data_IF_659474054034
#
_entry.id   IF_659474054034
#
_cell.length_a   1.000
_cell.length_b   1.000
_cell.length_c   1.000
_cell.angle_alpha   90.00
_cell.angle_beta   90.00
_cell.angle_gamma   90.00
#
_symmetry.space_group_name_H-M   'P 1'
#
loop_
_entity.id
_entity.type
_entity.pdbx_description
1 polymer ?
#
# COMPACT_ATOMS: atom_id res chain seq x y z
N UNK A 1 -19.24 -13.91 1.11
CA UNK A 1 -19.44 -15.57 1.64
C UNK A 1 -20.43 -15.24 2.74
N UNK A 2 -21.39 -15.32 2.91
CA UNK A 2 -22.39 -15.11 4.61
C UNK A 2 -22.15 -16.34 5.25
N UNK A 3 -21.55 -15.97 6.85
CA UNK A 3 -21.47 -17.12 7.48
C UNK A 3 -22.15 -16.33 8.83
N UNK A 4 -22.46 -17.85 9.71
CA UNK A 4 -22.85 -17.58 11.25
C UNK A 4 -21.49 -17.58 11.93
N UNK A 5 -21.52 -16.79 12.85
CA UNK A 5 -20.34 -17.16 13.88
C UNK A 5 -20.36 -16.70 15.04
N UNK A 6 -20.10 -17.61 15.95
CA UNK A 6 -20.19 -17.41 16.98
C UNK A 6 -18.86 -16.57 17.75
N UNK A 7 -19.26 -15.15 18.42
CA UNK A 7 -18.52 -14.14 18.45
C UNK A 7 -18.96 -13.80 20.04
N UNK A 8 -17.72 -13.19 20.50
CA UNK A 8 -17.59 -12.64 21.93
C UNK A 8 -18.10 -10.83 21.61
N UNK A 9 -19.56 -10.99 22.19
CA UNK A 9 -20.40 -9.57 22.33
C UNK A 9 -19.01 -8.24 22.97
N UNK A 10 -19.06 -8.48 23.84
CA UNK A 10 -17.89 -7.55 24.43
C UNK A 10 -16.87 -7.00 23.80
N UNK A 11 -15.95 -8.46 23.03
CA UNK A 11 -15.14 -8.12 22.23
C UNK A 11 -15.42 -7.10 21.02
N UNK A 12 -16.48 -7.51 20.46
CA UNK A 12 -16.91 -6.80 19.28
C UNK A 12 -17.02 -4.94 19.87
N UNK A 13 -18.24 -5.39 20.50
CA UNK A 13 -18.22 -4.04 21.65
C UNK A 13 -17.11 -3.05 21.67
N UNK A 14 -16.01 -3.81 22.20
CA UNK A 14 -14.78 -2.85 22.86
C UNK A 14 -14.50 -2.66 21.40
N UNK A 15 -14.21 -3.42 20.28
CA UNK A 15 -13.45 -3.11 18.79
C UNK A 15 -14.03 -1.77 18.18
N UNK A 16 -15.62 -1.85 18.38
CA UNK A 16 -16.83 -1.23 17.97
C UNK A 16 -16.35 -0.03 18.75
N UNK A 17 -16.08 0.52 19.67
CA UNK A 17 -15.98 1.64 20.44
C UNK A 17 -14.36 2.26 20.24
N UNK A 18 -13.54 1.57 20.41
CA UNK A 18 -12.46 1.72 19.64
C UNK A 18 -11.61 2.26 18.33
N UNK A 19 -12.60 1.77 17.13
CA UNK A 19 -12.69 2.43 16.01
C UNK A 19 -13.44 3.04 15.48
N UNK A 20 -14.58 2.92 16.06
CA UNK A 20 -15.46 3.94 15.68
C UNK A 20 -16.55 3.25 14.81
N UNK A 21 -16.39 2.00 14.31
CA UNK A 21 -16.69 1.26 13.13
C UNK A 21 -18.24 1.08 13.72
N UNK A 22 -19.03 0.57 13.34
CA UNK A 22 -20.26 0.36 13.80
C UNK A 22 -20.70 -1.15 13.28
N UNK A 23 -20.33 -1.44 11.91
CA UNK A 23 -20.82 -2.44 11.16
C UNK A 23 -19.79 -3.42 11.68
N UNK A 24 -20.47 -4.97 11.95
CA UNK A 24 -19.79 -5.90 12.73
C UNK A 24 -18.81 -6.61 11.83
N UNK A 25 -19.10 -7.13 10.54
CA UNK A 25 -18.69 -7.23 9.34
C UNK A 25 -17.21 -6.84 9.45
N UNK A 26 -17.44 -5.28 9.15
CA UNK A 26 -16.64 -4.35 8.41
C UNK A 26 -15.25 -4.86 9.55
N UNK A 27 -15.92 -4.77 10.84
CA UNK A 27 -14.70 -4.91 12.44
C UNK A 27 -14.31 -6.34 11.95
N UNK A 28 -14.82 -7.29 11.76
CA UNK A 28 -14.27 -9.03 11.54
C UNK A 28 -12.93 -8.79 10.50
N UNK A 29 -13.86 -8.29 9.23
CA UNK A 29 -12.34 -8.13 7.97
C UNK A 29 -11.24 -7.43 8.41
N UNK A 30 -11.32 -6.12 9.17
CA UNK A 30 -9.74 -5.92 9.48
C UNK A 30 -9.35 -6.30 10.42
N UNK A 31 -9.81 -7.39 11.14
CA UNK A 31 -9.39 -8.01 12.54
C UNK A 31 -8.45 -9.19 11.50
N UNK A 32 -9.40 -9.42 10.76
CA UNK A 32 -8.19 -10.49 10.10
C UNK A 32 -6.89 -9.78 9.01
N UNK A 33 -7.03 -8.92 8.50
CA UNK A 33 -6.13 -7.80 7.50
C UNK A 33 -5.10 -7.27 8.44
N UNK A 34 -4.82 -6.71 9.66
CA UNK A 34 -4.68 -6.42 10.97
C UNK A 34 -3.66 -8.14 11.54
N UNK A 35 -4.11 -8.66 11.48
CA UNK A 35 -3.61 -10.46 12.14
C UNK A 35 -2.61 -10.80 10.72
N UNK A 36 -3.01 -10.37 9.35
CA UNK A 36 -2.16 -11.24 8.42
C UNK A 36 -1.19 -9.85 8.61
N UNK A 37 -1.14 -8.96 8.39
CA UNK A 37 -0.36 -7.65 8.28
C UNK A 37 0.78 -7.83 9.55
N UNK A 38 0.47 -8.09 10.51
CA UNK A 38 1.53 -8.44 11.62
C UNK A 38 2.02 -9.59 11.77
N UNK A 39 1.77 -10.73 11.45
CA UNK A 39 2.83 -11.73 10.87
C UNK A 39 3.41 -11.76 9.53
N UNK A 40 2.44 -10.97 8.24
CA UNK A 40 3.78 -10.51 7.24
C UNK A 40 5.19 -9.80 7.88
N UNK A 41 4.59 -8.79 8.51
CA UNK A 41 5.89 -7.78 9.26
C UNK A 41 6.82 -8.94 9.97
N UNK A 42 5.81 -9.79 10.82
CA UNK A 42 7.45 -10.62 11.25
C UNK A 42 8.12 -11.81 10.34
N UNK A 43 7.65 -11.86 9.57
CA UNK A 43 7.98 -12.79 8.51
C UNK A 43 9.49 -12.19 7.66
N UNK A 44 8.94 -10.85 7.52
CA UNK A 44 9.57 -9.73 6.35
C UNK A 44 10.99 -9.61 7.42
N UNK A 45 10.80 -9.06 8.59
CA UNK A 45 11.47 -8.29 9.53
C UNK A 45 12.48 -9.65 9.65
N UNK A 46 12.05 -11.43 9.91
CA UNK A 46 12.81 -12.45 9.53
C UNK A 46 13.62 -12.50 8.60
N UNK A 47 13.18 -12.42 7.58
CA UNK A 47 14.21 -12.42 6.01
C UNK A 47 14.87 -10.80 6.28
N UNK A 48 15.21 -9.98 6.85
CA UNK A 48 15.82 -8.76 6.68
C UNK A 48 17.39 -9.43 6.49
N UNK A 49 18.40 -9.26 5.99
CA UNK A 49 19.82 -9.70 6.23
C UNK A 49 20.22 -11.15 5.74
N UNK A 50 18.88 -11.16 5.49
CA UNK A 50 19.34 -13.15 4.51
C UNK A 50 20.12 -12.32 3.46
N UNK A 51 20.11 -11.70 2.96
CA UNK A 51 20.99 -11.31 1.78
C UNK A 51 21.86 -10.15 1.80
N UNK A 52 23.24 -10.85 2.43
CA UNK A 52 24.26 -9.86 2.71
C UNK A 52 24.41 -9.60 1.57
N UNK A 53 25.29 -10.59 0.67
CA UNK A 53 25.83 -10.15 -0.37
C UNK A 53 24.87 -9.63 -1.56
N UNK A 54 23.90 -8.97 -1.49
CA UNK A 54 22.88 -8.39 -2.07
C UNK A 54 23.44 -6.74 -2.84
N UNK A 55 24.10 -6.85 -4.18
CA UNK A 55 23.93 -5.63 -4.56
C UNK A 55 22.81 -4.89 -5.23
N UNK A 56 22.41 -3.84 -4.41
CA UNK A 56 20.90 -3.37 -5.10
C UNK A 56 21.42 -2.61 -6.51
N UNK A 57 20.85 -3.09 -6.95
CA UNK A 57 20.82 -2.30 -8.91
C UNK A 57 20.53 -0.83 -9.03
N UNK A 58 21.00 -0.57 -9.86
CA UNK A 58 21.33 1.13 -10.00
C UNK A 58 19.14 1.58 -10.81
N UNK A 59 18.87 2.54 -9.44
CA UNK A 59 17.46 2.90 -9.81
C UNK A 59 17.38 3.57 -11.63
N UNK A 60 17.11 2.75 -12.16
CA UNK A 60 16.69 2.94 -13.41
C UNK A 60 15.71 4.61 -13.33
N UNK A 61 16.34 5.69 -13.75
CA UNK A 61 15.32 6.29 -14.13
C UNK A 61 14.55 6.67 -15.06
N UNK A 62 13.28 6.74 -15.30
CA UNK A 62 12.55 6.62 -16.62
C UNK A 62 13.55 7.30 -17.26
N UNK A 63 13.52 6.89 -18.36
CA UNK A 63 14.57 7.84 -19.98
C UNK A 63 13.29 8.48 -20.51
N UNK A 64 13.33 9.71 -20.16
CA UNK A 64 12.48 10.59 -21.06
C UNK A 64 12.67 10.29 -22.36
N UNK A 65 11.50 9.33 -22.85
CA UNK A 65 10.95 9.77 -23.91
C UNK A 65 9.91 10.51 -24.02
N UNK A 66 9.77 11.75 -24.56
CA UNK A 66 9.45 12.85 -24.57
C UNK A 66 8.08 12.30 -24.76
N UNK A 67 7.12 12.45 -23.68
CA UNK A 67 5.61 12.41 -23.98
C UNK A 67 5.02 12.59 -25.18
N UNK A 68 4.77 11.57 -26.37
CA UNK A 68 4.60 12.19 -27.90
C UNK A 68 3.22 12.99 -27.87
N UNK A 69 3.89 14.52 -27.67
CA UNK A 69 2.66 15.43 -27.89
C UNK A 69 1.40 15.36 -28.57
N UNK A 70 1.80 14.58 -29.53
CA UNK A 70 0.63 14.89 -30.86
C UNK A 70 -0.70 13.90 -30.34
N UNK A 71 -0.64 13.56 -29.41
CA UNK A 71 -2.08 12.86 -29.22
C UNK A 71 -2.54 13.23 -28.00
N UNK A 72 -1.99 14.80 -27.07
CA UNK A 72 -2.66 15.20 -26.00
C UNK A 72 -3.11 16.12 -26.65
N UNK A 73 -4.99 16.19 -26.06
CA UNK A 73 -6.13 17.50 -26.32
C UNK A 73 -5.62 18.68 -25.77
N UNK A 74 -4.55 18.86 -25.12
CA UNK A 74 -4.35 20.16 -24.34
C UNK A 74 -2.94 21.18 -24.77
N UNK A 75 -3.23 22.34 -25.38
CA UNK A 75 -2.31 22.85 -25.89
C UNK A 75 -1.03 23.30 -25.20
N UNK A 76 -0.10 23.48 -25.34
CA UNK A 76 0.92 23.91 -24.32
C UNK A 76 1.27 23.14 -22.83
N UNK A 77 2.03 21.85 -22.81
CA UNK A 77 2.92 21.50 -21.80
C UNK A 77 4.05 22.36 -22.35
N UNK A 78 4.81 23.07 -21.24
CA UNK A 78 6.15 23.92 -21.25
C UNK A 78 7.15 23.47 -22.59
N UNK A 79 7.40 24.73 -23.13
CA UNK A 79 8.06 24.63 -24.43
C UNK A 79 9.42 24.43 -24.05
N UNK A 80 9.68 24.09 -22.90
CA UNK A 80 10.83 23.50 -22.00
C UNK A 80 10.69 22.87 -20.77
N UNK A 81 10.30 21.95 -20.84
CA UNK A 81 9.86 20.89 -19.52
C UNK A 81 11.52 20.88 -18.80
N UNK A 82 11.73 21.28 -17.46
CA UNK A 82 12.97 20.72 -16.91
C UNK A 82 12.73 19.77 -16.65
N UNK A 83 13.73 19.01 -16.69
CA UNK A 83 13.96 17.46 -16.51
C UNK A 83 13.53 17.19 -15.01
N UNK A 84 12.88 16.29 -13.74
CA UNK A 84 12.90 16.24 -13.00
C UNK A 84 14.30 15.90 -11.97
N UNK A 85 14.56 17.13 -11.45
CA UNK A 85 15.70 17.03 -10.50
C UNK A 85 16.85 18.11 -11.46
N UNK A 86 16.69 18.79 -11.98
CA UNK A 86 17.32 19.93 -12.69
C UNK A 86 17.41 21.19 -11.31
N UNK A 87 18.83 21.58 -10.84
CA UNK A 87 19.11 22.75 -10.03
C UNK A 87 18.97 23.73 -10.72
#
# INVERSE_FOLDING_TARGET
MRTTLLLDEDLIAKAARLTGITEKTKLVHMGLEALIAREASRRLAALGGSMPDLSVPDRARPIEEPLNTSRVPFKKVAEDPKPYGAR
#
